data_IF_289516315910
#
_entry.id   IF_289516315910
#
_cell.length_a   1.000
_cell.length_b   1.000
_cell.length_c   1.000
_cell.angle_alpha   90.00
_cell.angle_beta   90.00
_cell.angle_gamma   90.00
#
_symmetry.space_group_name_H-M   'P 1'
#
loop_
_entity.id
_entity.type
_entity.pdbx_description
1 polymer ?
#
# COMPACT_ATOMS: atom_id res chain seq x y z
N UNK A 1 -44.75 -21.94 39.49
CA UNK A 1 -44.34 -21.32 40.02
C UNK A 1 -42.66 -21.00 39.43
N UNK A 2 -43.12 -19.61 38.42
CA UNK A 2 -42.41 -19.50 37.51
C UNK A 2 -41.33 -18.42 37.90
N UNK A 3 -40.30 -18.46 38.00
CA UNK A 3 -38.95 -17.28 38.36
C UNK A 3 -38.83 -16.79 37.13
N UNK A 4 -39.55 -15.99 36.52
CA UNK A 4 -39.05 -14.91 35.56
C UNK A 4 -37.54 -14.32 36.20
N UNK A 5 -36.23 -14.80 35.54
CA UNK A 5 -35.31 -14.37 35.77
C UNK A 5 -35.03 -12.66 34.79
N UNK A 6 -35.19 -11.51 35.40
CA UNK A 6 -34.89 -10.39 34.41
C UNK A 6 -33.77 -9.92 34.60
N UNK A 7 -33.16 -10.63 33.16
CA UNK A 7 -32.05 -10.00 33.03
C UNK A 7 -31.98 -8.49 32.23
N UNK A 8 -31.36 -7.87 33.40
CA UNK A 8 -30.85 -6.48 33.11
C UNK A 8 -29.50 -5.85 31.99
N UNK A 9 -30.22 -6.04 31.22
CA UNK A 9 -29.04 -4.87 30.44
C UNK A 9 -27.98 -4.17 30.44
N UNK A 10 -27.26 -4.28 31.24
CA UNK A 10 -26.12 -2.90 31.56
C UNK A 10 -26.45 -2.24 30.35
N UNK A 11 -26.24 -0.79 30.68
CA UNK A 11 -26.41 0.47 29.91
C UNK A 11 -24.65 0.43 29.35
N UNK A 12 -24.47 0.51 27.62
CA UNK A 12 -22.97 0.50 27.45
C UNK A 12 -23.32 2.47 27.40
N UNK A 13 -22.41 2.87 28.33
CA UNK A 13 -22.17 4.57 28.36
C UNK A 13 -20.76 4.59 27.07
N UNK A 14 -21.40 5.09 26.38
CA UNK A 14 -20.80 5.85 25.07
C UNK A 14 -19.66 7.08 25.60
N UNK A 15 -19.04 6.27 26.31
CA UNK A 15 -17.86 7.33 26.83
C UNK A 15 -16.88 7.71 25.49
N UNK A 16 -17.00 9.18 25.24
CA UNK A 16 -16.88 9.65 23.91
C UNK A 16 -15.30 9.91 23.98
N UNK A 17 -14.97 9.02 22.82
CA UNK A 17 -13.58 9.10 22.31
C UNK A 17 -13.65 10.07 21.86
N UNK A 18 -12.90 11.42 22.06
CA UNK A 18 -12.64 12.70 21.22
C UNK A 18 -11.15 12.17 21.21
N UNK A 19 -11.33 12.19 19.21
CA UNK A 19 -9.43 12.35 18.94
C UNK A 19 -8.99 13.37 18.93
N UNK A 20 -7.94 13.68 19.17
CA UNK A 20 -7.21 14.69 19.45
C UNK A 20 -6.84 15.06 17.85
N UNK A 21 -7.66 15.77 17.27
CA UNK A 21 -7.12 16.41 15.87
C UNK A 21 -6.42 17.40 15.80
N UNK A 22 -5.03 16.76 16.11
CA UNK A 22 -3.58 18.09 15.81
C UNK A 22 -1.86 17.40 15.74
N UNK A 23 -1.96 16.64 14.48
CA UNK A 23 -0.90 16.38 14.32
C UNK A 23 0.02 17.95 13.66
N UNK A 24 1.07 18.24 15.22
CA UNK A 24 1.81 19.39 15.41
C UNK A 24 2.56 18.41 14.07
N UNK A 25 2.96 19.84 13.04
CA UNK A 25 4.42 18.98 12.47
C UNK A 25 5.22 19.51 13.17
N UNK A 26 6.85 18.59 13.15
CA UNK A 26 7.90 18.89 13.78
C UNK A 26 8.86 19.87 13.21
N UNK A 27 9.03 21.18 14.34
CA UNK A 27 9.91 22.69 13.55
C UNK A 27 11.31 22.48 13.36
N UNK A 28 11.88 22.07 11.98
CA UNK A 28 13.09 21.51 11.64
C UNK A 28 13.91 22.71 12.11
N UNK A 29 14.19 22.26 13.29
CA UNK A 29 15.64 23.17 14.15
C UNK A 29 16.66 22.92 12.87
N UNK A 30 17.12 24.20 12.79
CA UNK A 30 18.50 24.34 12.19
C UNK A 30 19.57 24.11 12.41
N UNK A 31 20.14 22.79 12.17
CA UNK A 31 21.30 22.35 12.97
C UNK A 31 22.32 23.39 12.09
N UNK A 32 22.51 24.53 12.62
CA UNK A 32 23.71 25.43 12.17
C UNK A 32 25.26 24.48 12.65
N UNK A 33 25.98 23.35 11.85
CA UNK A 33 27.28 23.08 12.00
C UNK A 33 28.47 24.27 12.02
N UNK A 34 28.79 24.62 12.72
CA UNK A 34 30.27 25.41 12.84
C UNK A 34 30.98 25.24 11.18
N UNK A 35 30.66 26.90 10.89
CA UNK A 35 31.96 27.89 10.40
C UNK A 35 33.22 27.59 9.64
N UNK A 36 33.23 26.32 8.81
CA UNK A 36 33.97 26.42 8.19
C UNK A 36 33.97 26.75 6.57
N UNK A 37 34.70 28.40 6.43
CA UNK A 37 34.85 28.70 5.03
C UNK A 37 35.88 27.76 4.10
N UNK A 38 35.39 26.94 3.64
CA UNK A 38 36.25 26.82 2.35
C UNK A 38 36.23 27.59 1.59
N UNK A 39 37.48 28.04 0.81
CA UNK A 39 37.57 29.10 -0.05
C UNK A 39 38.04 27.95 -0.87
N UNK A 40 36.92 27.70 -2.06
CA UNK A 40 36.93 27.26 -3.65
C UNK A 40 38.06 27.65 -4.55
N UNK A 41 39.53 27.33 -4.03
CA UNK A 41 40.53 27.71 -4.95
C UNK A 41 40.35 26.39 -6.51
N UNK A 42 40.44 27.50 -7.56
CA UNK A 42 40.57 26.72 -9.43
C UNK A 42 39.36 25.56 -9.20
N UNK A 43 38.18 26.62 -10.11
CA UNK A 43 37.47 25.65 -11.12
C UNK A 43 38.45 25.82 -12.04
N UNK A 44 38.88 24.83 -12.56
CA UNK A 44 39.16 24.00 -13.91
C UNK A 44 38.14 23.73 -14.70
N UNK A 45 37.37 24.55 -15.58
CA UNK A 45 36.26 23.93 -16.16
C UNK A 45 36.52 22.94 -16.89
N UNK A 46 35.48 21.52 -16.38
CA UNK A 46 35.25 20.84 -17.12
C UNK A 46 35.31 20.70 -18.66
N UNK A 47 36.41 20.02 -19.69
CA UNK A 47 35.74 20.18 -20.72
C UNK A 47 34.33 20.28 -21.22
N UNK A 48 33.70 21.13 -21.79
CA UNK A 48 32.43 21.36 -21.95
C UNK A 48 32.09 19.85 -23.65
N UNK A 49 31.50 18.98 -22.84
CA UNK A 49 31.23 17.53 -23.78
C UNK A 49 30.59 18.52 -24.90
N UNK A 50 30.67 18.18 -26.01
CA UNK A 50 30.29 19.13 -27.23
C UNK A 50 28.19 18.29 -27.24
N UNK A 51 27.56 18.64 -26.85
CA UNK A 51 26.15 17.57 -26.99
C UNK A 51 25.66 17.25 -28.07
N UNK A 52 26.84 16.61 -28.96
CA UNK A 52 26.40 15.77 -30.48
C UNK A 52 25.38 14.33 -29.78
N UNK A 53 24.52 14.51 -30.47
CA UNK A 53 23.47 13.58 -29.70
C UNK A 53 23.70 12.38 -29.36
N UNK A 54 23.04 12.14 -28.21
CA UNK A 54 23.27 10.92 -27.82
C UNK A 54 22.37 9.98 -28.42
N UNK A 55 23.40 9.01 -28.51
CA UNK A 55 22.96 7.94 -29.38
C UNK A 55 21.30 7.28 -28.70
N UNK A 56 20.67 6.62 -29.86
CA UNK A 56 19.29 6.07 -29.51
C UNK A 56 19.11 5.31 -28.08
N UNK A 57 18.76 5.08 -26.90
CA UNK A 57 18.75 4.36 -25.68
C UNK A 57 18.75 3.01 -26.18
N UNK A 58 19.35 2.07 -26.16
CA UNK A 58 19.39 0.61 -26.46
C UNK A 58 18.06 -0.16 -25.95
N UNK A 59 17.54 -0.23 -27.07
CA UNK A 59 16.49 -1.26 -26.92
C UNK A 59 16.79 -2.67 -26.52
N UNK A 60 16.28 -2.83 -25.31
CA UNK A 60 16.78 -4.27 -25.08
C UNK A 60 16.02 -5.34 -25.55
N UNK A 61 16.92 -6.03 -26.60
CA UNK A 61 16.52 -7.22 -27.42
C UNK A 61 16.50 -8.23 -26.38
N UNK A 62 15.04 -9.02 -26.63
CA UNK A 62 15.40 -10.29 -25.95
C UNK A 62 15.98 -11.44 -26.97
N UNK A 63 17.09 -12.29 -26.07
CA UNK A 63 17.81 -13.47 -26.58
C UNK A 63 17.04 -14.46 -26.95
N UNK A 64 17.02 -15.39 -27.95
CA UNK A 64 15.86 -16.10 -27.86
C UNK A 64 16.18 -17.57 -27.03
N UNK A 65 17.14 -17.76 -26.38
CA UNK A 65 17.40 -18.39 -25.53
C UNK A 65 17.28 -18.56 -23.51
N UNK A 66 16.12 -17.73 -23.47
CA UNK A 66 16.20 -18.20 -22.15
C UNK A 66 16.89 -18.37 -20.94
N UNK A 67 17.71 -18.49 -21.12
CA UNK A 67 18.85 -17.94 -20.32
C UNK A 67 19.27 -17.13 -20.41
N UNK A 68 19.49 -16.23 -18.89
CA UNK A 68 20.12 -14.34 -18.74
C UNK A 68 21.52 -14.41 -18.72
N UNK A 69 22.30 -15.59 -20.10
CA UNK A 69 23.77 -15.13 -19.88
C UNK A 69 24.15 -13.60 -20.44
N UNK A 70 24.00 -13.14 -19.71
CA UNK A 70 24.72 -11.07 -19.61
C UNK A 70 25.89 -11.03 -20.09
N UNK A 71 25.43 -11.07 -21.82
CA UNK A 71 26.20 -11.04 -22.75
C UNK A 71 26.13 -9.37 -22.65
N UNK A 72 27.33 -9.18 -21.76
CA UNK A 72 27.93 -7.32 -22.12
C UNK A 72 28.26 -7.72 -23.27
N UNK A 73 27.23 -6.95 -24.40
CA UNK A 73 27.58 -6.60 -25.48
C UNK A 73 28.38 -5.33 -25.11
N UNK A 74 29.77 -5.43 -26.30
CA UNK A 74 30.81 -4.33 -25.82
C UNK A 74 30.59 -2.57 -25.70
N UNK A 75 29.36 -2.94 -25.82
CA UNK A 75 28.68 -0.91 -26.21
C UNK A 75 27.62 -0.79 -25.24
N UNK A 76 27.24 -1.86 -23.76
CA UNK A 76 26.04 -1.33 -23.14
C UNK A 76 26.79 -1.06 -21.70
N UNK A 77 28.39 -1.05 -21.02
CA UNK A 77 29.25 -0.97 -20.18
C UNK A 77 30.22 -0.14 -20.35
N UNK A 78 30.22 1.19 -20.19
CA UNK A 78 31.07 2.11 -19.97
C UNK A 78 32.35 1.16 -19.11
N UNK A 79 33.63 2.24 -20.12
CA UNK A 79 34.79 1.39 -19.68
C UNK A 79 35.07 2.55 -17.92
N UNK A 80 35.33 1.25 -17.12
CA UNK A 80 36.42 2.49 -15.76
C UNK A 80 37.33 2.85 -15.92
N UNK A 81 38.02 2.74 -16.64
CA UNK A 81 39.06 3.82 -16.89
C UNK A 81 39.04 5.23 -17.84
N UNK A 82 38.06 5.23 -18.81
CA UNK A 82 37.91 6.11 -19.62
C UNK A 82 36.61 6.63 -18.76
N UNK A 83 35.90 6.26 -18.27
CA UNK A 83 35.06 7.62 -17.29
C UNK A 83 35.84 8.26 -16.40
N UNK A 84 37.29 8.24 -15.68
CA UNK A 84 37.95 8.73 -15.32
C UNK A 84 39.11 9.43 -15.82
N UNK A 85 39.14 9.67 -17.21
CA UNK A 85 39.86 10.10 -18.20
C UNK A 85 41.43 9.68 -18.42
N UNK A 86 41.39 8.21 -18.60
CA UNK A 86 42.53 7.38 -18.46
C UNK A 86 42.66 6.05 -19.12
N UNK A 87 41.36 5.53 -19.72
CA UNK A 87 42.08 4.55 -20.86
C UNK A 87 43.10 4.75 -21.87
N UNK A 88 43.76 3.75 -21.83
CA UNK A 88 45.04 3.49 -22.95
C UNK A 88 44.51 2.98 -24.20
N UNK A 89 43.51 2.26 -24.13
CA UNK A 89 43.17 1.61 -25.27
C UNK A 89 42.19 2.37 -26.23
N UNK A 90 42.20 2.23 -27.61
CA UNK A 90 41.14 2.95 -28.47
C UNK A 90 39.56 2.22 -28.41
N UNK A 91 38.73 3.24 -28.20
CA UNK A 91 37.36 2.75 -28.90
C UNK A 91 37.02 0.97 -29.41
N UNK A 92 37.37 1.25 -30.59
CA UNK A 92 37.57 -0.42 -31.43
C UNK A 92 38.19 -1.14 -30.07
N UNK A 93 39.13 -0.89 -29.75
CA UNK A 93 40.62 -2.06 -28.62
C UNK A 93 39.71 -2.00 -27.21
N UNK A 94 39.22 -1.14 -27.12
CA UNK A 94 38.63 -1.40 -25.64
C UNK A 94 37.17 -2.33 -25.25
N UNK A 95 37.13 -3.38 -24.40
CA UNK A 95 36.30 -4.10 -24.41
C UNK A 95 35.01 -3.40 -24.09
N UNK A 96 34.59 -2.59 -23.28
CA UNK A 96 34.12 -1.86 -22.86
C UNK A 96 33.65 -0.11 -23.45
N UNK A 97 32.72 0.15 -23.65
CA UNK A 97 32.17 1.61 -24.12
C UNK A 97 33.14 2.72 -23.39
N UNK A 98 33.18 3.80 -24.35
CA UNK A 98 33.59 4.88 -24.28
C UNK A 98 33.13 6.16 -24.48
N UNK A 99 31.82 6.30 -24.05
CA UNK A 99 31.12 6.70 -23.94
C UNK A 99 30.06 6.39 -22.61
N UNK A 100 29.30 7.18 -21.80
CA UNK A 100 28.89 7.34 -20.69
C UNK A 100 27.48 6.25 -20.81
N UNK A 101 27.39 5.00 -20.55
CA UNK A 101 25.65 4.05 -20.30
C UNK A 101 25.48 4.40 -18.83
N UNK A 102 24.97 3.83 -18.95
CA UNK A 102 23.86 3.30 -17.46
C UNK A 102 24.24 3.02 -16.35
N UNK A 103 25.55 1.92 -17.12
CA UNK A 103 26.44 1.08 -16.22
C UNK A 103 28.13 1.27 -16.44
N UNK A 104 28.92 1.97 -15.22
CA UNK A 104 30.36 1.61 -15.14
C UNK A 104 31.04 0.30 -15.36
N UNK A 105 32.13 -0.21 -15.62
CA UNK A 105 32.91 -1.43 -15.39
C UNK A 105 33.28 -1.20 -14.16
N UNK A 106 33.10 -2.67 -13.71
CA UNK A 106 34.14 -2.55 -11.88
C UNK A 106 35.48 -2.57 -12.75
N UNK A 107 36.41 -1.79 -11.60
CA UNK A 107 38.24 -1.85 -12.16
C UNK A 107 38.64 -2.82 -11.66
N UNK A 108 39.45 -3.44 -13.14
CA UNK A 108 39.83 -5.13 -13.00
C UNK A 108 40.95 -5.24 -12.03
N UNK A 109 40.91 -4.20 -11.29
CA UNK A 109 42.11 -4.40 -10.08
C UNK A 109 41.11 -4.79 -8.75
N UNK A 110 39.92 -4.79 -8.55
CA UNK A 110 38.90 -4.61 -7.47
C UNK A 110 38.85 -6.44 -7.39
N UNK A 111 39.20 -7.38 -7.95
CA UNK A 111 39.09 -8.76 -8.27
C UNK A 111 41.26 -9.17 -8.20
N UNK A 112 41.25 -8.84 -7.39
CA UNK A 112 42.67 -9.02 -6.89
C UNK A 112 43.37 -10.82 -7.31
N UNK A 113 44.37 -10.62 -8.31
CA UNK A 113 44.36 -12.17 -8.20
C UNK A 113 44.19 -13.27 -7.46
N UNK A 114 43.53 -14.01 -7.66
CA UNK A 114 42.86 -15.24 -5.78
C UNK A 114 43.70 -16.27 -6.39
N UNK A 115 45.15 -16.33 -7.06
CA UNK A 115 45.40 -17.38 -6.98
C UNK A 115 47.49 -17.51 -6.56
N UNK A 116 47.05 -16.54 -5.48
CA UNK A 116 48.34 -16.26 -4.27
C UNK A 116 47.94 -15.94 -3.08
N UNK A 117 46.48 -16.13 -2.66
CA UNK A 117 46.32 -16.26 -1.19
C UNK A 117 46.54 -17.52 -0.40
N UNK A 118 46.97 -17.70 -0.26
CA UNK A 118 47.31 -18.90 0.90
C UNK A 118 46.11 -19.40 1.90
N UNK A 119 44.99 -19.85 1.77
CA UNK A 119 44.46 -20.17 2.01
C UNK A 119 44.01 -20.18 3.91
N UNK A 120 44.04 -19.63 4.71
CA UNK A 120 44.08 -19.47 6.02
C UNK A 120 43.99 -20.71 6.59
N UNK A 121 45.56 -21.23 6.91
CA UNK A 121 45.63 -23.05 7.49
C UNK A 121 45.31 -22.82 8.87
N UNK A 122 45.04 -24.08 9.64
CA UNK A 122 45.21 -24.21 10.65
C UNK A 122 43.91 -22.95 11.75
N UNK A 123 44.29 -22.51 12.84
CA UNK A 123 43.63 -21.88 13.58
C UNK A 123 42.49 -20.24 13.35
N UNK A 124 43.22 -19.87 12.13
CA UNK A 124 42.77 -18.73 11.57
C UNK A 124 41.87 -18.94 10.68
N UNK A 125 41.94 -20.36 9.54
CA UNK A 125 41.32 -21.00 9.12
C UNK A 125 39.82 -21.48 9.94
N UNK A 126 40.13 -21.81 11.20
CA UNK A 126 39.00 -22.56 11.91
C UNK A 126 37.85 -21.53 12.14
N UNK A 127 38.62 -20.37 12.85
CA UNK A 127 37.60 -19.24 13.31
C UNK A 127 36.88 -18.43 12.25
N UNK A 128 37.48 -18.26 10.69
CA UNK A 128 36.41 -17.98 10.00
C UNK A 128 35.15 -18.96 9.41
N UNK A 129 35.87 -20.36 9.69
CA UNK A 129 34.49 -21.43 9.27
C UNK A 129 33.11 -21.08 10.51
N UNK A 130 34.22 -21.10 11.32
CA UNK A 130 32.58 -20.72 12.97
C UNK A 130 31.82 -19.43 12.53
N UNK A 131 32.77 -18.30 12.46
CA UNK A 131 32.41 -17.08 11.77
C UNK A 131 31.02 -17.02 10.69
N UNK A 132 31.23 -17.69 10.04
CA UNK A 132 30.23 -17.97 8.64
C UNK A 132 29.40 -18.60 9.40
N UNK A 133 29.58 -20.06 9.82
CA UNK A 133 28.55 -20.94 10.22
C UNK A 133 27.87 -19.94 11.39
N UNK A 134 28.51 -19.22 11.98
CA UNK A 134 27.48 -18.27 13.22
C UNK A 134 26.49 -17.08 12.60
N UNK A 135 27.05 -16.77 11.05
CA UNK A 135 26.29 -16.27 10.48
C UNK A 135 24.84 -16.61 9.67
N UNK A 136 25.35 -18.03 8.74
CA UNK A 136 24.30 -18.53 8.25
C UNK A 136 23.33 -18.77 9.27
N UNK A 137 23.27 -19.33 10.71
CA UNK A 137 22.59 -19.74 11.16
C UNK A 137 21.88 -18.61 11.84
N UNK A 138 22.30 -17.49 12.13
CA UNK A 138 21.51 -15.81 12.60
C UNK A 138 20.61 -15.73 10.51
N UNK A 139 21.41 -15.60 9.82
CA UNK A 139 20.22 -15.41 8.50
C UNK A 139 19.07 -16.68 8.70
N UNK A 140 18.99 -17.74 8.90
CA UNK A 140 18.26 -18.77 9.14
C UNK A 140 16.99 -18.30 9.87
N UNK A 141 17.42 -18.18 11.52
CA UNK A 141 17.13 -17.75 12.46
C UNK A 141 16.10 -16.37 11.62
N UNK A 142 16.45 -15.18 11.03
CA UNK A 142 15.99 -14.19 10.84
C UNK A 142 14.90 -14.66 9.64
N UNK A 143 15.31 -15.37 8.98
CA UNK A 143 14.26 -16.41 7.50
C UNK A 143 12.93 -16.63 8.20
N UNK A 144 13.18 -17.60 9.55
CA UNK A 144 12.38 -17.83 10.19
C UNK A 144 10.91 -17.01 10.94
N UNK A 145 12.23 -15.92 11.61
CA UNK A 145 11.05 -14.93 11.81
C UNK A 145 10.35 -14.18 10.84
N UNK A 146 11.18 -13.99 9.43
CA UNK A 146 9.95 -13.29 8.55
C UNK A 146 9.04 -14.04 8.33
N UNK A 147 9.23 -15.35 7.59
CA UNK A 147 8.00 -16.32 7.83
C UNK A 147 6.81 -16.32 8.18
N UNK A 148 7.16 -16.11 9.91
CA UNK A 148 6.21 -16.19 10.95
C UNK A 148 5.63 -14.79 10.93
N UNK A 149 6.04 -13.42 10.58
CA UNK A 149 5.75 -12.31 10.91
C UNK A 149 4.88 -12.52 9.03
N UNK A 150 5.18 -13.01 8.46
CA UNK A 150 4.80 -12.83 7.33
C UNK A 150 3.03 -13.91 7.08
N UNK A 151 2.71 -14.67 8.05
CA UNK A 151 1.79 -15.78 8.10
C UNK A 151 1.10 -15.00 9.42
N UNK A 152 1.65 -14.36 10.17
CA UNK A 152 0.94 -13.37 10.86
C UNK A 152 -0.36 -12.56 10.10
N UNK A 153 0.50 -11.64 9.47
CA UNK A 153 -0.07 -11.03 8.57
C UNK A 153 -1.13 -11.25 7.41
N UNK A 154 -0.70 -12.10 7.27
CA UNK A 154 -1.87 -12.86 5.84
C UNK A 154 -3.04 -13.60 7.10
N UNK A 155 -2.81 -13.85 8.32
CA UNK A 155 -3.77 -14.23 9.16
C UNK A 155 -4.66 -12.88 9.23
N UNK A 156 -3.93 -12.07 9.52
CA UNK A 156 -4.96 -10.21 9.87
C UNK A 156 -5.70 -10.05 8.90
N UNK A 157 -5.18 -9.82 7.41
CA UNK A 157 -5.76 -10.16 6.08
C UNK A 157 -7.08 -10.93 6.01
N UNK A 158 -6.66 -12.10 6.75
CA UNK A 158 -7.97 -13.29 6.39
C UNK A 158 -9.38 -12.50 7.20
N UNK A 159 -8.72 -12.15 8.50
CA UNK A 159 -9.49 -11.98 9.47
C UNK A 159 -10.17 -10.39 9.11
N UNK A 160 -9.48 -9.74 8.30
CA UNK A 160 -10.33 -8.34 7.61
C UNK A 160 -11.50 -8.42 6.85
N UNK A 161 -10.97 -9.77 6.16
CA UNK A 161 -11.57 -9.73 4.84
C UNK A 161 -13.33 -10.96 5.52
N UNK A 162 -12.92 -11.38 6.44
CA UNK A 162 -14.19 -11.94 6.46
C UNK A 162 -15.17 -10.49 7.43
N UNK A 163 -14.87 -9.58 8.11
CA UNK A 163 -15.25 -8.55 8.30
C UNK A 163 -15.82 -7.80 7.72
N UNK A 164 -15.09 -7.42 6.47
CA UNK A 164 -15.75 -6.98 5.55
C UNK A 164 -16.69 -7.31 4.93
N UNK A 165 -17.14 -8.34 4.68
CA UNK A 165 -18.01 -9.82 4.35
C UNK A 165 -18.80 -9.56 4.88
N UNK A 166 -18.97 -9.43 6.59
CA UNK A 166 -20.05 -9.46 7.39
C UNK A 166 -20.15 -7.77 7.53
N UNK A 167 -19.98 -7.08 7.32
CA UNK A 167 -20.76 -5.75 6.90
C UNK A 167 -21.57 -5.52 6.09
N UNK A 168 -20.91 -6.40 4.58
CA UNK A 168 -21.33 -6.19 3.30
C UNK A 168 -23.04 -6.73 3.29
N UNK A 169 -22.78 -7.95 4.37
CA UNK A 169 -24.21 -8.84 4.12
C UNK A 169 -25.13 -7.54 5.27
N UNK A 170 -24.75 -7.09 6.21
CA UNK A 170 -25.35 -6.66 7.53
C UNK A 170 -25.74 -4.94 6.38
N UNK A 171 -24.98 -4.16 5.40
CA UNK A 171 -25.67 -3.66 4.97
C UNK A 171 -26.41 -4.24 3.61
N UNK A 172 -26.76 -5.08 3.55
CA UNK A 172 -27.48 -5.77 1.93
C UNK A 172 -28.75 -5.82 3.20
N UNK A 173 -28.81 -6.15 4.59
CA UNK A 173 -29.97 -6.90 5.05
C UNK A 173 -30.60 -5.24 5.51
N UNK A 174 -30.20 -3.98 5.40
CA UNK A 174 -30.75 -3.03 5.88
C UNK A 174 -31.15 -2.05 4.79
N UNK A 175 -30.55 -2.56 3.56
CA UNK A 175 -31.20 -1.82 2.71
C UNK A 175 -32.62 -3.16 2.00
N UNK A 176 -32.86 -3.83 2.52
CA UNK A 176 -34.12 -4.50 2.23
C UNK A 176 -34.95 -4.34 3.23
N UNK A 177 -34.17 -4.15 4.48
CA UNK A 177 -35.28 -3.66 5.37
C UNK A 177 -35.76 -2.45 5.26
N UNK A 178 -35.12 -1.05 4.84
CA UNK A 178 -35.51 -0.10 4.15
C UNK A 178 -36.47 -0.31 3.04
N UNK A 179 -36.36 -1.04 2.18
CA UNK A 179 -37.32 -1.27 1.45
C UNK A 179 -38.83 -2.27 1.89
N UNK A 180 -38.12 -2.74 2.77
CA UNK A 180 -39.77 -3.40 3.49
C UNK A 180 -40.25 -1.97 3.98
N UNK A 181 -39.88 -1.43 4.61
CA UNK A 181 -41.02 0.08 5.38
C UNK A 181 -41.19 0.54 4.73
N UNK A 182 -40.74 1.21 3.32
CA UNK A 182 -40.71 1.99 2.38
C UNK A 182 -42.36 1.54 1.53
N UNK A 183 -42.52 -0.04 1.76
CA UNK A 183 -43.82 -0.34 1.27
C UNK A 183 -44.58 -0.24 2.12
N UNK A 184 -44.65 -0.86 3.31
CA UNK A 184 -45.27 -0.52 4.60
C UNK A 184 -45.86 0.95 4.82
N UNK A 185 -45.61 2.05 4.29
CA UNK A 185 -45.58 3.43 4.54
C UNK A 185 -46.46 3.80 3.51
N UNK A 186 -46.40 2.81 2.25
CA UNK A 186 -47.88 3.00 1.06
C UNK A 186 -48.24 2.47 1.36
N UNK A 187 -48.79 1.00 2.02
CA UNK A 187 -49.54 0.58 2.55
C UNK A 187 -50.53 1.10 3.61
N UNK A 188 -49.82 1.66 4.88
CA UNK A 188 -50.46 2.77 5.51
C UNK A 188 -50.76 3.56 4.98
N UNK A 189 -50.82 4.34 4.11
CA UNK A 189 -51.29 5.82 3.29
C UNK A 189 -52.73 5.42 2.60
N UNK A 190 -52.37 3.94 1.85
CA UNK A 190 -53.38 4.02 1.36
C UNK A 190 -54.87 3.02 2.12
N UNK A 191 -54.51 2.34 3.31
CA UNK A 191 -55.44 2.62 4.32
C UNK A 191 -55.81 4.05 4.83
N UNK A 192 -55.16 4.49 5.24
CA UNK A 192 -55.35 6.12 5.84
C UNK A 192 -56.68 6.85 4.43
N UNK A 193 -56.20 6.79 3.16
CA UNK A 193 -57.23 6.92 2.38
C UNK A 193 -58.42 5.98 2.50
N UNK A 194 -58.52 5.12 2.65
CA UNK A 194 -59.52 4.33 2.64
C UNK A 194 -60.88 4.26 3.79
N UNK A 195 -60.04 5.13 4.82
CA UNK A 195 -60.61 5.34 6.50
C UNK A 195 -61.35 6.37 5.78
N UNK A 196 -60.58 7.65 5.21
CA UNK A 196 -61.29 9.13 5.14
C UNK A 196 -62.02 8.98 4.35
N UNK A 197 -62.28 8.38 3.09
CA UNK A 197 -63.50 7.40 2.31
C UNK A 197 -65.07 7.30 3.35
N UNK A 198 -64.37 6.48 3.57
CA UNK A 198 -65.43 5.87 5.00
C UNK A 198 -66.09 6.46 5.89
N UNK A 199 -64.94 7.54 6.39
CA UNK A 199 -65.75 8.64 7.22
C UNK A 199 -66.66 9.69 6.62
N UNK A 200 -66.32 10.17 5.19
CA UNK A 200 -67.05 10.85 4.27
C UNK A 200 -68.23 10.05 4.15
N UNK A 201 -68.45 8.73 3.75
CA UNK A 201 -69.69 8.36 3.76
C UNK A 201 -70.69 8.21 4.95
N UNK A 202 -69.96 8.05 6.25
CA UNK A 202 -70.56 8.01 7.25
C UNK A 202 -71.62 9.60 7.74
N UNK A 203 -70.17 10.61 7.14
CA UNK A 203 -70.68 11.86 7.73
C UNK A 203 -72.28 12.25 6.33
N UNK A 204 -71.93 11.45 5.38
CA UNK A 204 -73.60 11.93 4.50
C UNK A 204 -74.60 10.63 5.10
N UNK A 205 -73.98 10.02 5.29
CA UNK A 205 -75.31 8.50 6.19
C UNK A 205 -75.93 9.56 7.18
N UNK A 206 -75.06 10.19 8.24
CA UNK A 206 -75.54 10.75 9.21
C UNK A 206 -76.48 12.03 8.73
N UNK A 207 -75.88 12.90 7.80
CA UNK A 207 -77.02 14.20 7.32
C UNK A 207 -78.85 13.47 6.81
N UNK A 208 -78.28 12.42 6.10
CA UNK A 208 -79.37 11.75 5.43
C UNK A 208 -80.67 11.47 6.41
N UNK A 209 -79.98 10.73 7.36
CA UNK A 209 -81.05 10.09 8.90
C UNK A 209 -81.01 11.80 9.67
N UNK A 210 -80.53 13.02 9.74
CA UNK A 210 -81.48 13.93 10.33
C UNK A 210 -82.09 14.52 9.37
N UNK A 211 -82.01 14.42 8.13
CA UNK A 211 -82.84 14.90 7.38
C UNK A 211 -84.33 14.15 7.43
N UNK A 212 -84.16 12.86 7.05
CA UNK A 212 -85.24 12.14 7.70
C UNK A 212 -86.43 12.29 8.69
N UNK A 213 -85.34 12.36 9.98
CA UNK A 213 -85.76 12.74 11.27
C UNK A 213 -86.62 13.63 11.23
N UNK A 214 -86.08 15.25 10.81
CA UNK A 214 -87.00 16.30 11.08
C UNK A 214 -88.36 16.15 10.16
N UNK A 215 -87.95 15.35 8.97
CA UNK A 215 -89.28 15.16 8.05
C UNK A 215 -90.73 14.37 9.05
N UNK A 216 -89.88 13.39 9.66
CA UNK A 216 -90.82 12.57 10.12
C UNK A 216 -91.39 13.54 11.43
N UNK A 217 -91.27 14.39 11.91
CA UNK A 217 -90.89 15.31 12.95
C UNK A 217 -92.00 16.41 12.93
N UNK A 218 -92.19 16.71 11.48
CA UNK A 218 -93.12 18.00 10.88
C UNK A 218 -94.84 17.21 10.39
N UNK A 219 -94.78 16.14 10.68
CA UNK A 219 -96.18 15.28 10.78
C UNK A 219 -96.84 15.35 11.85
#
# INVERSE_FOLDING_TARGET
>A
MDTHQSYAIPSRSASGLSFPNRIEKPKRDQVTVDGRSFTNSRSTKPPRFSRHALPARPTFLPTDNGGLSWQFTKNNVTCFYWARGGCKKSEVNCHYAHFLTTIVADSPMAFGHVSERKAPSGKAGQAIIKDTTARHNELRDQETRFAERQMALNGEVAVLARRVKEQDARQQELELKAYELDVRELELEALEKELERRAQELDKGKKALEKREKALAGL
#
